data_IF_987526449033
#
_entry.id   IF_987526449033
#
_cell.length_a   1.000
_cell.length_b   1.000
_cell.length_c   1.000
_cell.angle_alpha   90.00
_cell.angle_beta   90.00
_cell.angle_gamma   90.00
#
_symmetry.space_group_name_H-M   'P 1'
#
loop_
_entity.id
_entity.type
_entity.pdbx_description
1 polymer ?
#
# COMPACT_ATOMS: atom_id res chain seq x y z
N UNK A 1 18.49 -6.16 -14.71
CA UNK A 1 17.45 -6.71 -14.56
C UNK A 1 16.20 -5.78 -14.95
N UNK A 2 15.52 -6.39 -15.91
CA UNK A 2 14.30 -5.98 -15.92
C UNK A 2 13.11 -5.47 -14.72
N UNK A 3 12.71 -4.20 -14.22
CA UNK A 3 12.00 -4.02 -13.14
C UNK A 3 10.98 -4.84 -13.16
N UNK A 4 10.20 -5.45 -14.54
CA UNK A 4 9.07 -6.36 -14.71
C UNK A 4 9.44 -7.93 -14.42
N UNK A 5 11.00 -8.42 -14.51
CA UNK A 5 11.62 -9.90 -13.67
C UNK A 5 11.45 -9.62 -12.25
N UNK A 6 11.54 -8.35 -11.48
CA UNK A 6 11.90 -8.19 -10.08
C UNK A 6 10.59 -8.09 -9.56
N UNK A 7 9.06 -7.45 -10.52
CA UNK A 7 7.75 -7.61 -9.93
C UNK A 7 7.23 -8.99 -10.32
N UNK A 8 7.46 -9.75 -11.02
CA UNK A 8 7.44 -10.99 -11.37
C UNK A 8 7.90 -12.03 -10.23
N UNK A 9 9.15 -11.87 -9.79
CA UNK A 9 9.42 -12.15 -8.88
C UNK A 9 9.27 -12.08 -7.61
N UNK A 10 8.54 -11.06 -7.09
CA UNK A 10 7.79 -10.69 -5.85
C UNK A 10 6.73 -11.49 -6.04
N UNK A 11 5.94 -11.30 -7.08
CA UNK A 11 5.18 -12.31 -7.69
C UNK A 11 5.00 -13.41 -7.42
N UNK A 12 6.24 -14.29 -7.56
CA UNK A 12 6.63 -15.53 -7.26
C UNK A 12 6.88 -16.09 -5.92
N UNK A 13 7.68 -15.23 -4.90
CA UNK A 13 7.69 -14.55 -3.77
C UNK A 13 6.31 -14.64 -2.58
N UNK A 14 5.31 -14.21 -3.00
CA UNK A 14 3.96 -14.56 -2.38
C UNK A 14 3.33 -15.60 -2.86
N UNK A 15 3.65 -15.94 -4.16
CA UNK A 15 3.05 -17.57 -4.68
C UNK A 15 3.76 -18.78 -3.93
N UNK A 16 5.15 -18.65 -3.11
CA UNK A 16 5.99 -19.34 -1.93
C UNK A 16 5.13 -19.39 -0.78
N UNK A 17 4.27 -18.15 -0.33
CA UNK A 17 4.01 -18.21 1.00
C UNK A 17 2.87 -19.44 1.74
N UNK A 18 3.13 -20.64 1.08
CA UNK A 18 1.83 -21.67 0.67
C UNK A 18 2.50 -22.55 1.65
N UNK A 19 1.55 -22.71 2.81
CA UNK A 19 0.65 -23.40 4.28
C UNK A 19 0.49 -25.13 3.04
N UNK A 20 0.33 -26.37 3.50
CA UNK A 20 -0.17 -27.43 3.00
C UNK A 20 -1.48 -27.06 2.25
N UNK A 21 -1.32 -27.62 1.04
CA UNK A 21 -2.98 -27.87 0.17
C UNK A 21 -4.06 -28.49 0.62
N UNK A 22 -5.33 -27.32 0.81
CA UNK A 22 -6.86 -27.95 0.48
C UNK A 22 -6.62 -28.56 -0.51
N UNK A 23 -7.47 -29.79 -0.61
CA UNK A 23 -7.67 -29.97 -1.82
C UNK A 23 -8.75 -29.25 -2.86
N UNK A 24 -8.25 -28.56 -3.71
CA UNK A 24 -9.28 -28.20 -4.94
C UNK A 24 -8.90 -26.51 -4.95
N UNK A 25 -7.74 -26.21 -4.19
CA UNK A 25 -8.22 -25.03 -3.84
C UNK A 25 -6.82 -23.45 -4.78
N UNK A 26 -7.59 -22.52 -5.21
CA UNK A 26 -6.83 -21.98 -6.32
C UNK A 26 -5.65 -21.43 -5.79
N UNK A 27 -4.23 -21.32 -6.71
CA UNK A 27 -3.03 -20.81 -6.05
C UNK A 27 -3.22 -18.79 -5.35
N UNK A 28 -4.22 -18.36 -6.12
CA UNK A 28 -4.58 -16.86 -6.08
C UNK A 28 -5.57 -17.01 -4.76
N UNK A 29 -6.22 -17.60 -4.14
CA UNK A 29 -6.99 -17.82 -3.01
C UNK A 29 -6.15 -18.01 -2.17
N UNK A 30 -5.30 -18.90 -1.96
CA UNK A 30 -4.45 -18.86 -1.27
C UNK A 30 -3.15 -17.64 -0.78
N UNK A 31 -2.91 -16.91 -1.96
CA UNK A 31 -2.18 -15.78 -1.64
C UNK A 31 -2.91 -14.76 -1.34
N UNK A 32 -4.49 -14.80 -1.36
CA UNK A 32 -5.56 -13.56 -0.90
C UNK A 32 -5.12 -13.56 0.88
N UNK A 33 -5.65 -14.80 1.05
CA UNK A 33 -5.71 -14.80 2.65
C UNK A 33 -4.16 -15.08 3.48
N UNK A 34 -3.32 -15.03 2.41
CA UNK A 34 -1.75 -14.95 2.80
C UNK A 34 -1.18 -13.51 3.43
N UNK A 35 -2.23 -12.58 2.23
CA UNK A 35 -1.69 -11.15 2.30
C UNK A 35 -2.61 -10.59 3.80
N UNK A 36 -3.60 -11.04 4.44
CA UNK A 36 -4.21 -10.61 5.71
C UNK A 36 -3.59 -10.37 6.49
N UNK A 37 -2.42 -11.31 6.82
CA UNK A 37 -1.54 -11.57 7.76
C UNK A 37 -0.59 -10.08 7.94
N UNK A 38 -0.71 -9.05 7.02
CA UNK A 38 0.22 -8.29 6.66
C UNK A 38 -0.07 -6.98 7.29
N UNK A 39 -1.30 -6.80 7.74
CA UNK A 39 -1.94 -5.75 8.32
C UNK A 39 -2.23 -6.17 10.40
N UNK A 40 -2.17 -6.97 10.29
CA UNK A 40 -2.04 -8.10 12.10
C UNK A 40 -1.12 -7.48 12.73
N UNK A 41 0.19 -7.37 12.02
CA UNK A 41 1.21 -6.77 12.46
C UNK A 41 1.37 -5.24 13.48
N UNK A 42 0.32 -4.37 12.63
CA UNK A 42 0.40 -2.77 12.90
C UNK A 42 0.16 -2.95 14.68
N UNK A 43 -0.58 -3.91 15.25
CA UNK A 43 -1.60 -3.92 16.67
C UNK A 43 -0.86 -4.26 17.04
N UNK A 44 0.68 -4.12 17.13
CA UNK A 44 1.92 -4.45 17.62
C UNK A 44 2.04 -3.31 18.96
N UNK A 45 1.47 -3.31 20.49
CA UNK A 45 1.81 -2.01 21.02
C UNK A 45 2.98 -1.55 21.58
N UNK A 46 3.70 -2.97 21.51
CA UNK A 46 5.68 -2.42 21.16
C UNK A 46 6.24 -1.66 19.66
N UNK A 47 5.33 -1.75 19.07
CA UNK A 47 5.97 -0.89 18.05
C UNK A 47 5.17 -0.03 17.32
N UNK A 48 3.88 0.31 18.15
CA UNK A 48 2.73 1.67 18.24
C UNK A 48 3.67 2.25 18.99
N UNK A 49 4.19 2.17 20.02
CA UNK A 49 5.31 2.97 21.31
C UNK A 49 6.16 3.83 19.92
N UNK A 50 7.09 2.62 19.51
CA UNK A 50 8.02 3.15 18.45
C UNK A 50 7.62 4.40 17.63
N UNK A 51 6.43 4.21 16.86
CA UNK A 51 5.79 5.08 16.02
C UNK A 51 5.80 6.27 16.49
N UNK A 52 5.07 5.92 17.64
CA UNK A 52 4.60 7.48 18.37
C UNK A 52 5.95 8.14 19.10
N UNK A 53 7.32 7.85 19.33
CA UNK A 53 8.45 8.53 19.36
C UNK A 53 8.89 9.29 18.09
N UNK A 54 8.83 8.46 17.03
CA UNK A 54 8.70 9.16 15.49
C UNK A 54 8.33 10.14 15.10
N UNK A 55 6.40 10.14 15.15
CA UNK A 55 5.72 10.99 14.61
C UNK A 55 5.91 12.59 15.43
N UNK A 56 6.03 13.43 14.69
CA UNK A 56 5.89 15.29 15.15
C UNK A 56 4.71 15.29 15.49
N UNK A 57 4.26 14.51 16.55
CA UNK A 57 2.64 14.97 17.12
C UNK A 57 2.63 16.28 17.31
N UNK A 58 3.13 17.19 17.69
CA UNK A 58 2.89 18.87 17.96
C UNK A 58 2.50 19.35 16.69
N UNK A 59 3.65 18.97 15.43
CA UNK A 59 3.32 19.54 13.96
C UNK A 59 2.53 18.96 13.73
N UNK A 60 1.73 17.66 13.78
CA UNK A 60 0.80 17.22 12.97
C UNK A 60 -0.59 17.60 13.89
N UNK A 61 -1.10 17.88 14.90
CA UNK A 61 -2.29 17.82 15.93
C UNK A 61 -2.40 19.36 15.63
N UNK A 62 -1.07 20.48 15.41
CA UNK A 62 -1.39 21.99 15.45
C UNK A 62 -2.01 22.39 13.84
N UNK A 63 -1.30 21.95 13.17
CA UNK A 63 -1.24 21.69 11.62
C UNK A 63 -3.12 20.89 11.33
N UNK A 64 -3.48 20.29 11.80
CA UNK A 64 -4.68 19.46 11.68
C UNK A 64 -6.01 20.73 12.34
N UNK A 65 -5.58 20.74 13.49
CA UNK A 65 -6.71 21.87 13.99
C UNK A 65 -6.57 22.95 13.49
N UNK A 66 -5.98 23.58 12.96
CA UNK A 66 -5.48 24.86 11.96
C UNK A 66 -6.22 24.58 10.93
N UNK A 67 -6.47 23.56 10.08
CA UNK A 67 -7.04 23.07 8.95
C UNK A 67 -8.59 23.26 9.15
N UNK A 68 -8.64 22.36 10.60
CA UNK A 68 -10.27 21.92 10.53
C UNK A 68 -11.08 23.53 11.07
N UNK A 69 -10.15 24.41 11.64
CA UNK A 69 -10.39 25.59 12.43
C UNK A 69 -11.12 26.38 10.68
N UNK A 70 -10.72 26.63 9.64
CA UNK A 70 -10.94 26.83 8.68
C UNK A 70 -12.09 26.02 7.17
N UNK A 71 -12.01 25.08 7.41
CA UNK A 71 -12.49 24.00 6.53
C UNK A 71 -13.64 22.77 7.23
N UNK A 72 -14.40 22.80 7.29
CA UNK A 72 -15.38 21.25 7.95
C UNK A 72 -16.03 20.24 7.24
N UNK A 73 -14.99 20.18 5.82
CA UNK A 73 -15.50 19.16 5.16
C UNK A 73 -14.44 18.06 5.63
N UNK A 74 -13.83 18.05 6.65
CA UNK A 74 -13.47 16.70 7.47
C UNK A 74 -12.89 16.95 8.96
N UNK A 75 -13.12 15.56 9.22
CA UNK A 75 -12.35 15.54 10.94
C UNK A 75 -11.16 15.56 10.95
N UNK A 76 -10.74 16.20 12.41
CA UNK A 76 -9.41 16.55 12.52
C UNK A 76 -8.82 15.50 12.26
N UNK A 77 -9.17 13.79 12.55
CA UNK A 77 -8.69 12.69 11.99
C UNK A 77 -7.93 12.88 10.77
N UNK A 78 -8.71 13.48 9.70
CA UNK A 78 -8.95 13.39 8.57
C UNK A 78 -7.76 14.14 8.33
N UNK A 79 -7.15 15.54 8.47
CA UNK A 79 -7.01 16.09 9.28
C UNK A 79 -5.32 16.50 9.02
N UNK A 80 -5.25 15.29 10.57
CA UNK A 80 -3.77 14.79 10.48
C UNK A 80 -3.26 13.50 10.00
N UNK A 81 -4.20 12.62 8.98
CA UNK A 81 -3.68 11.96 7.58
C UNK A 81 -2.97 13.18 6.72
N UNK A 82 -4.01 14.05 6.37
CA UNK A 82 -3.40 14.88 5.16
C UNK A 82 -2.12 15.45 5.54
N UNK A 83 -1.70 15.77 6.94
CA UNK A 83 -0.59 16.32 6.95
C UNK A 83 0.89 15.64 7.18
N UNK A 84 0.08 14.42 7.80
CA UNK A 84 1.38 12.85 7.73
C UNK A 84 1.54 12.65 6.44
N UNK A 85 0.78 12.65 5.28
CA UNK A 85 1.04 12.49 4.15
C UNK A 85 2.05 13.42 3.67
N UNK A 86 2.10 15.01 4.01
CA UNK A 86 3.05 15.82 3.41
C UNK A 86 4.44 15.39 4.33
N UNK A 87 4.03 15.08 5.84
CA UNK A 87 5.49 15.34 6.43
C UNK A 87 6.19 13.61 6.07
N UNK A 88 5.71 13.14 5.58
CA UNK A 88 6.35 11.79 5.13
C UNK A 88 6.78 11.49 4.23
N UNK A 89 6.37 12.41 2.78
CA UNK A 89 6.81 12.21 1.65
C UNK A 89 7.69 13.69 1.69
N UNK A 90 7.77 14.38 2.55
CA UNK A 90 8.56 15.66 2.25
C UNK A 90 9.79 15.74 3.25
N UNK A 91 9.93 15.13 4.82
CA UNK A 91 10.69 15.29 5.71
C UNK A 91 10.90 14.11 6.12
N UNK A 92 9.93 12.97 6.41
CA UNK A 92 10.67 11.74 6.70
C UNK A 92 10.95 10.49 5.97
N UNK A 93 10.43 10.38 4.80
CA UNK A 93 10.65 8.79 4.08
C UNK A 93 11.64 8.95 2.58
N UNK A 94 12.53 8.38 2.14
CA UNK A 94 12.86 9.03 0.88
C UNK A 94 13.20 7.63 -0.01
N UNK A 95 12.65 7.63 -1.24
CA UNK A 95 12.56 7.14 -2.81
C UNK A 95 13.96 6.42 -2.80
N UNK A 96 13.80 5.09 -2.99
CA UNK A 96 15.16 4.53 -3.77
C UNK A 96 15.24 4.18 -4.80
N UNK A 97 15.41 4.82 -5.94
CA UNK A 97 15.14 3.73 -7.27
C UNK A 97 16.98 3.04 -7.23
N UNK A 98 18.16 3.19 -6.66
CA UNK A 98 19.04 2.97 -6.74
C UNK A 98 19.93 3.09 -5.56
N UNK A 99 20.24 2.40 -4.62
CA UNK A 99 20.86 2.59 -3.20
C UNK A 99 22.24 3.71 -3.84
N UNK A 100 22.65 4.79 -2.70
CA UNK A 100 23.74 5.67 -2.75
C UNK A 100 25.26 4.75 -2.27
N UNK A 101 26.05 4.93 -3.24
CA UNK A 101 27.71 4.15 -2.10
C UNK A 101 27.55 4.81 -0.92
N UNK A 102 28.08 3.71 -0.26
CA UNK A 102 28.05 3.99 1.50
C UNK A 102 29.93 4.19 1.51
N UNK A 103 30.58 3.89 0.50
CA UNK A 103 32.17 4.58 0.66
C UNK A 103 32.50 5.98 -0.11
N UNK A 104 31.55 5.73 -1.08
CA UNK A 104 32.33 7.75 -1.79
C UNK A 104 30.97 8.28 -1.85
N UNK A 105 30.04 7.50 -1.85
CA UNK A 105 28.42 8.74 -2.11
C UNK A 105 27.87 8.84 -3.43
N UNK A 106 28.49 7.95 -4.74
CA UNK A 106 28.03 8.01 -6.04
C UNK A 106 26.49 7.34 -5.83
N UNK A 107 25.66 8.31 -6.34
CA UNK A 107 24.50 8.05 -6.53
C UNK A 107 24.01 7.29 -7.61
N UNK A 108 24.99 6.68 -8.82
CA UNK A 108 24.75 6.14 -9.43
C UNK A 108 24.96 4.98 -9.79
N UNK A 109 24.60 3.94 -9.22
CA UNK A 109 24.53 2.56 -8.42
C UNK A 109 24.36 1.65 -9.76
N UNK A 110 24.91 0.30 -9.83
CA UNK A 110 24.12 -0.14 -11.00
C UNK A 110 23.76 -1.67 -10.70
N UNK A 111 22.64 -1.92 -10.88
CA UNK A 111 22.03 -2.93 -10.17
C UNK A 111 23.09 -4.29 -11.65
N UNK A 112 22.84 -5.16 -10.17
CA UNK A 112 23.40 -6.43 -10.36
C UNK A 112 23.14 -7.65 -10.14
N UNK A 113 21.51 -7.92 -9.55
CA UNK A 113 20.57 -8.78 -9.64
C UNK A 113 20.07 -8.95 -8.37
N UNK A 114 19.53 -10.39 -8.29
CA UNK A 114 19.26 -10.34 -6.62
C UNK A 114 20.37 -11.13 -5.85
N UNK A 115 20.69 -11.11 -4.60
CA UNK A 115 21.48 -11.85 -3.64
C UNK A 115 21.01 -12.13 -2.86
N UNK A 116 21.44 -13.44 -1.94
CA UNK A 116 20.73 -14.28 -0.81
C UNK A 116 20.75 -13.20 0.28
N UNK A 117 19.52 -13.03 0.98
CA UNK A 117 19.28 -12.24 2.30
C UNK A 117 20.28 -12.95 3.47
N UNK A 118 20.50 -12.21 4.19
CA UNK A 118 21.67 -12.42 5.58
C UNK A 118 20.81 -12.79 6.19
N UNK A 119 21.00 -13.54 7.43
CA UNK A 119 19.87 -13.75 9.19
C UNK A 119 19.61 -12.57 9.31
N UNK A 120 20.02 -11.49 9.63
CA UNK A 120 19.73 -10.30 9.90
C UNK A 120 18.04 -9.82 8.80
N UNK A 121 18.73 -9.54 7.89
CA UNK A 121 17.94 -9.30 6.48
C UNK A 121 16.61 -10.30 6.85
N UNK A 122 16.44 -10.95 6.98
CA UNK A 122 15.68 -11.95 7.19
C UNK A 122 14.98 -11.99 8.49
N UNK A 123 15.37 -11.58 9.52
CA UNK A 123 14.73 -10.96 10.63
C UNK A 123 13.56 -10.12 10.67
N UNK A 124 14.18 -9.08 9.81
CA UNK A 124 13.13 -7.54 9.12
C UNK A 124 12.72 -8.12 7.75
N UNK A 125 12.08 -9.33 8.23
CA UNK A 125 11.08 -9.56 6.89
C UNK A 125 11.65 -9.42 5.15
N UNK A 126 13.27 -9.11 5.08
CA UNK A 126 13.76 -8.74 3.98
C UNK A 126 13.96 -10.34 3.27
N UNK A 127 13.36 -10.60 2.26
CA UNK A 127 13.86 -12.06 1.68
C UNK A 127 13.50 -11.98 -0.20
N UNK A 128 13.97 -10.63 -0.32
CA UNK A 128 14.21 -10.06 -1.41
C UNK A 128 15.20 -9.04 -0.90
N UNK A 129 16.54 -9.55 -1.50
CA UNK A 129 17.93 -8.10 -1.81
C UNK A 129 18.57 -7.94 -2.95
N UNK A 130 18.31 -6.77 -2.98
CA UNK A 130 18.81 -6.23 -4.53
C UNK A 130 20.78 -6.18 -4.52
N UNK A 131 21.37 -6.34 -5.70
CA UNK A 131 22.97 -6.09 -5.06
C UNK A 131 22.84 -4.76 -6.36
N UNK A 132 23.87 -3.98 -6.05
CA UNK A 132 24.27 -2.78 -7.14
C UNK A 132 25.59 -2.30 -6.48
N UNK A 133 26.53 -2.18 -7.62
CA UNK A 133 27.65 -2.12 -7.61
C UNK A 133 28.08 -0.42 -7.90
N UNK A 134 29.14 -0.23 -7.25
CA UNK A 134 28.99 1.38 -8.05
C UNK A 134 30.35 1.32 -8.64
N UNK A 135 29.84 2.18 -9.86
CA UNK A 135 30.98 2.18 -10.81
C UNK A 135 32.23 2.75 -10.98
N UNK A 136 32.45 3.92 -9.74
CA UNK A 136 33.28 4.99 -9.10
C UNK A 136 34.52 4.13 -8.27
N UNK A 137 33.91 3.07 -7.42
CA UNK A 137 34.52 2.60 -6.54
C UNK A 137 34.69 1.11 -6.37
N UNK A 138 34.43 0.80 -6.85
CA UNK A 138 33.48 -1.11 -6.97
C UNK A 138 32.70 -1.70 -5.96
N UNK A 139 32.46 -0.51 -5.08
CA UNK A 139 31.46 -0.88 -3.59
C UNK A 139 30.75 -1.87 -3.98
N UNK A 140 29.95 -2.84 -3.25
CA UNK A 140 28.45 -2.96 -3.62
C UNK A 140 27.78 -2.94 -2.45
N UNK A 141 26.46 -2.22 -2.76
CA UNK A 141 25.50 -1.79 -1.71
C UNK A 141 24.37 -2.84 -1.91
N UNK A 142 23.60 -3.26 -0.91
CA UNK A 142 22.79 -4.36 -0.42
C UNK A 142 21.38 -3.56 -0.73
N UNK A 143 20.89 -3.79 -0.93
CA UNK A 143 19.43 -2.96 -0.89
C UNK A 143 18.24 -3.97 -0.53
N UNK A 144 17.79 -4.15 1.13
CA UNK A 144 16.95 -5.25 1.45
C UNK A 144 16.08 -5.19 1.56
N UNK A 145 14.97 -5.75 0.55
CA UNK A 145 13.29 -4.89 0.50
C UNK A 145 12.38 -5.44 2.06
N UNK A 146 12.92 -4.71 3.01
CA UNK A 146 11.69 -5.07 4.32
C UNK A 146 10.47 -4.82 4.25
N UNK A 147 9.94 -5.83 5.44
CA UNK A 147 8.50 -5.60 4.73
C UNK A 147 7.70 -5.55 6.93
N UNK A 148 8.95 -5.60 7.76
CA UNK A 148 9.30 -5.03 9.61
C UNK A 148 9.25 -3.48 9.63
N UNK A 149 7.55 -2.67 9.81
CA UNK A 149 7.60 -1.43 10.05
C UNK A 149 8.52 -0.93 10.68
N UNK A 150 9.25 -1.85 11.94
CA UNK A 150 10.22 -1.34 12.90
C UNK A 150 11.67 -0.87 11.89
N UNK A 151 11.42 -1.79 11.38
CA UNK A 151 12.94 -1.93 10.36
C UNK A 151 12.45 -0.50 9.39
N UNK A 152 11.79 0.15 8.99
CA UNK A 152 11.10 0.95 8.12
C UNK A 152 11.20 2.32 8.87
N UNK A 153 10.83 2.58 10.27
CA UNK A 153 11.12 3.33 10.93
C UNK A 153 12.83 3.60 11.25
N UNK A 154 13.50 3.01 10.86
CA UNK A 154 14.66 3.43 10.99
C UNK A 154 15.79 3.62 9.46
N UNK A 155 15.26 2.71 8.29
CA UNK A 155 15.53 3.24 7.32
C UNK A 155 15.23 4.35 6.77
N UNK A 156 14.28 4.70 7.06
CA UNK A 156 13.46 5.73 6.74
C UNK A 156 13.33 5.85 4.74
N UNK A 157 13.26 4.56 3.98
CA UNK A 157 13.44 4.52 2.87
C UNK A 157 12.89 3.67 1.88
N UNK A 158 12.64 3.55 0.70
CA UNK A 158 12.19 2.20 0.02
C UNK A 158 11.60 2.45 -1.15
N UNK A 159 10.81 1.81 -1.88
CA UNK A 159 9.71 1.98 -3.05
C UNK A 159 8.25 2.29 -2.69
N UNK A 160 7.05 1.86 -3.43
CA UNK A 160 5.88 2.20 -3.02
C UNK A 160 5.36 0.92 -1.58
N UNK A 161 5.90 -0.41 -2.10
CA UNK A 161 6.14 -1.43 -1.01
C UNK A 161 6.36 -0.98 0.61
N UNK A 162 7.49 -0.87 0.43
CA UNK A 162 7.63 0.24 2.09
C UNK A 162 7.14 1.64 2.15
N UNK A 163 7.01 2.33 1.50
CA UNK A 163 6.57 3.38 1.38
C UNK A 163 4.96 3.61 1.87
N UNK A 164 4.54 2.34 1.57
CA UNK A 164 2.39 2.16 1.89
C UNK A 164 2.67 1.50 3.36
N UNK A 165 3.26 0.43 3.67
CA UNK A 165 3.89 -0.68 4.85
C UNK A 165 4.11 0.71 6.31
N UNK A 166 4.93 1.37 5.59
CA UNK A 166 5.24 2.03 6.91
C UNK A 166 4.28 3.33 6.95
N UNK A 167 3.74 3.91 5.72
CA UNK A 167 2.52 5.01 6.21
C UNK A 167 1.69 4.59 6.82
N UNK A 168 0.79 3.36 6.22
CA UNK A 168 -0.36 2.99 6.81
C UNK A 168 -0.01 2.30 8.38
N UNK A 169 0.73 2.16 8.96
CA UNK A 169 1.28 1.95 10.23
C UNK A 169 1.14 2.86 10.57
N UNK A 170 1.64 4.09 10.63
CA UNK A 170 1.79 5.23 11.24
C UNK A 170 0.44 5.93 11.22
N UNK A 171 -0.62 5.28 10.20
CA UNK A 171 -1.82 5.99 10.41
C UNK A 171 -2.64 5.21 11.81
N UNK A 172 -1.96 3.91 11.79
CA UNK A 172 -2.86 2.91 12.27
C UNK A 172 -2.12 3.53 13.31
N UNK A 173 -1.15 4.02 14.15
CA UNK A 173 -0.18 4.15 15.61
C UNK A 173 -1.10 5.41 15.72
N UNK A 174 -1.43 6.65 14.59
CA UNK A 174 -2.61 7.69 15.21
C UNK A 174 -3.88 6.99 15.64
N UNK A 175 -3.72 6.12 15.65
CA UNK A 175 -5.41 5.14 16.02
C UNK A 175 -6.27 5.67 15.07
N UNK A 176 -6.02 5.68 13.71
CA UNK A 176 -7.16 5.51 12.58
C UNK A 176 -7.08 4.44 12.15
N UNK A 177 -8.55 4.20 11.41
CA UNK A 177 -9.05 2.72 10.77
C UNK A 177 -8.23 2.74 9.60
N UNK A 178 -7.70 1.68 9.46
CA UNK A 178 -6.53 1.94 8.12
C UNK A 178 -7.05 0.61 7.04
N UNK A 179 -6.56 0.33 6.11
CA UNK A 179 -6.61 -0.40 4.90
C UNK A 179 -5.44 -0.46 4.79
N UNK A 180 -4.47 -1.25 4.44
CA UNK A 180 -3.28 -2.16 3.07
C UNK A 180 -3.84 -2.36 1.75
N UNK A 181 -3.69 -1.62 0.92
CA UNK A 181 -4.79 -1.77 -0.55
C UNK A 181 -3.48 -2.48 -0.88
N UNK A 182 -3.83 -3.71 -1.76
CA UNK A 182 -3.08 -4.23 -3.07
C UNK A 182 -3.93 -4.28 -4.17
N UNK A 183 -2.83 -3.63 -5.31
CA UNK A 183 -3.40 -3.74 -6.99
C UNK A 183 -2.50 -5.15 -7.25
N UNK A 184 -2.69 -5.96 -8.30
CA UNK A 184 -2.43 -7.06 -8.54
C UNK A 184 -1.45 -6.57 -9.60
N UNK A 185 -1.40 -5.27 -10.50
CA UNK A 185 -0.72 -4.66 -11.29
C UNK A 185 0.88 -4.09 -10.91
N UNK A 186 1.05 -4.31 -9.30
CA UNK A 186 2.94 -3.84 -8.84
C UNK A 186 2.75 -2.73 -8.32
N UNK A 187 1.02 -1.99 -7.22
CA UNK A 187 1.10 -0.91 -6.83
C UNK A 187 0.89 -1.34 -5.53
N UNK A 188 0.88 -0.55 -4.54
CA UNK A 188 0.34 -0.30 -3.16
C UNK A 188 -0.06 1.06 -2.74
N UNK A 189 -1.12 0.88 -1.59
CA UNK A 189 -1.27 2.16 -1.10
C UNK A 189 -2.49 1.78 0.59
N UNK A 190 -2.59 2.94 0.78
CA UNK A 190 -3.37 2.78 2.10
C UNK A 190 -5.25 3.77 1.82
N UNK A 191 -5.80 3.08 2.27
CA UNK A 191 -7.01 3.36 2.57
C UNK A 191 -7.32 4.04 4.14
N UNK A 192 -7.88 5.00 4.64
CA UNK A 192 -8.12 5.60 5.70
C UNK A 192 -10.08 5.67 5.95
N UNK A 193 -10.76 5.01 7.27
CA UNK A 193 -11.89 5.62 7.21
C UNK A 193 -11.94 6.85 7.59
N UNK A 194 -12.82 7.58 7.09
CA UNK A 194 -12.80 8.84 7.62
C UNK A 194 -14.35 9.13 8.19
N UNK A 195 -13.94 9.34 9.71
CA UNK A 195 -15.42 9.54 10.74
C UNK A 195 -16.42 10.32 10.05
N UNK A 196 -16.26 11.51 9.28
CA UNK A 196 -17.31 12.97 8.92
C UNK A 196 -17.86 12.50 7.43
N UNK A 197 -17.09 11.85 6.60
CA UNK A 197 -17.33 11.59 5.46
C UNK A 197 -18.19 9.89 5.58
N UNK A 198 -18.06 8.85 6.80
CA UNK A 198 -18.59 8.10 6.92
C UNK A 198 -18.28 6.89 5.30
N UNK A 199 -16.89 7.59 5.12
CA UNK A 199 -16.72 6.20 4.05
C UNK A 199 -15.12 5.99 3.79
N UNK A 200 -14.50 4.88 2.88
CA UNK A 200 -13.21 5.24 3.43
C UNK A 200 -12.42 5.92 1.86
N UNK A 201 -11.26 6.95 2.49
CA UNK A 201 -10.58 7.49 1.42
C UNK A 201 -9.35 7.18 1.38
N UNK A 202 -9.21 7.33 -0.30
CA UNK A 202 -7.72 7.12 -0.76
C UNK A 202 -6.92 7.58 -0.32
N UNK A 203 -5.54 7.44 -0.15
CA UNK A 203 -4.60 7.56 0.67
C UNK A 203 -3.34 7.03 -0.35
N UNK A 204 -2.67 7.82 -0.96
CA UNK A 204 -1.09 7.34 -1.61
C UNK A 204 -0.11 8.62 -1.20
N UNK A 205 0.61 7.39 0.01
CA UNK A 205 1.85 8.44 0.60
C UNK A 205 3.02 8.31 -0.82
N UNK A 206 3.06 7.85 -1.31
CA UNK A 206 4.22 7.85 -2.39
C UNK A 206 4.07 9.53 -3.10
N UNK A 207 2.69 9.74 -3.50
CA UNK A 207 2.32 10.60 -4.35
C UNK A 207 1.70 11.70 -3.66
N UNK A 208 1.95 11.63 -2.06
CA UNK A 208 0.92 12.66 -1.40
C UNK A 208 -0.35 13.28 -1.75
N UNK A 209 -1.22 12.08 -1.79
CA UNK A 209 -2.32 12.14 -2.76
C UNK A 209 -3.41 11.43 -1.55
N UNK A 210 -4.48 12.26 -1.29
CA UNK A 210 -5.86 12.61 -0.86
C UNK A 210 -7.12 12.33 -1.32
N UNK A 211 -7.85 11.15 -1.38
CA UNK A 211 -8.59 10.96 -2.09
C UNK A 211 -9.11 11.22 -3.72
N UNK A 212 -7.70 11.05 -4.13
CA UNK A 212 -7.39 10.68 -5.56
C UNK A 212 -8.09 8.93 -5.92
N UNK A 213 -9.26 8.23 -5.89
CA UNK A 213 -9.00 6.88 -6.06
C UNK A 213 -8.80 7.06 -8.16
N UNK A 214 -9.16 7.83 -8.62
CA UNK A 214 -8.96 7.79 -10.08
C UNK A 214 -7.28 8.09 -10.90
N UNK A 215 -6.17 8.29 -9.98
CA UNK A 215 -5.40 8.65 -10.01
C UNK A 215 -3.82 7.88 -10.54
N UNK A 216 -4.67 5.90 -10.39
CA UNK A 216 -3.64 5.14 -11.20
C UNK A 216 -4.39 5.11 -12.95
N UNK A 217 -5.73 4.99 -12.84
CA UNK A 217 -6.43 4.45 -14.18
C UNK A 217 -6.79 5.77 -15.09
N UNK A 218 -7.13 6.96 -14.40
CA UNK A 218 -7.09 8.24 -15.37
C UNK A 218 -5.76 9.02 -15.55
N UNK A 219 -5.08 9.04 -14.12
CA UNK A 219 -3.69 9.69 -14.26
C UNK A 219 -2.52 9.25 -15.01
N UNK A 220 -2.48 8.20 -14.18
CA UNK A 220 -1.17 7.43 -14.58
C UNK A 220 -1.46 6.44 -16.12
N UNK A 221 -2.74 6.53 -16.64
CA UNK A 221 -3.28 5.46 -17.67
C UNK A 221 -3.16 4.31 -17.67
N UNK A 222 -3.14 3.51 -16.54
CA UNK A 222 -2.66 1.90 -15.53
C UNK A 222 -3.59 1.12 -15.59
N UNK A 223 -4.09 0.16 -16.43
CA UNK A 223 -4.63 -0.47 -16.43
C UNK A 223 -4.49 -1.71 -14.90
N UNK A 224 -5.99 -2.36 -14.52
CA UNK A 224 -5.69 -2.74 -13.80
C UNK A 224 -6.88 -3.96 -13.18
N UNK A 225 -6.81 -4.94 -12.52
CA UNK A 225 -7.99 -6.28 -12.72
C UNK A 225 -7.95 -6.56 -11.07
N UNK A 226 -7.22 -6.58 -10.56
CA UNK A 226 -7.64 -6.93 -8.94
C UNK A 226 -7.33 -5.45 -8.14
N UNK A 227 -8.00 -5.28 -7.85
CA UNK A 227 -7.80 -4.50 -5.98
C UNK A 227 -8.31 -4.68 -4.64
N UNK A 228 -7.34 -5.27 -3.58
CA UNK A 228 -7.92 -6.11 -2.62
C UNK A 228 -7.55 -5.16 -1.34
N UNK A 229 -8.46 -4.56 -0.35
CA UNK A 229 -8.43 -3.60 0.86
C UNK A 229 -8.08 -5.08 2.03
N UNK A 230 -6.97 -4.82 2.47
CA UNK A 230 -7.32 -5.72 3.69
C UNK A 230 -6.99 -4.82 5.55
N UNK A 231 -7.49 -4.87 5.95
CA UNK A 231 -8.05 -4.66 7.49
C UNK A 231 -7.99 -4.86 8.80
N UNK A 232 -7.58 -5.03 9.73
CA UNK A 232 -7.77 -5.85 11.22
C UNK A 232 -9.28 -6.47 11.27
N UNK A 233 -9.74 -5.83 10.83
CA UNK A 233 -11.43 -5.92 10.34
C UNK A 233 -11.85 -6.77 9.20
N UNK A 234 -11.00 -6.79 8.09
CA UNK A 234 -11.37 -7.77 6.87
C UNK A 234 -10.62 -7.71 6.15
N UNK A 235 -11.56 -8.23 4.57
CA UNK A 235 -10.64 -7.48 3.50
C UNK A 235 -11.45 -7.67 2.33
N UNK A 236 -12.16 -6.63 1.55
CA UNK A 236 -12.86 -6.43 0.92
C UNK A 236 -11.95 -6.06 -0.82
N UNK A 237 -12.76 -6.42 -1.61
CA UNK A 237 -12.75 -5.96 -3.14
C UNK A 237 -13.20 -4.60 -3.86
N UNK A 238 -12.25 -3.71 -3.66
CA UNK A 238 -12.49 -2.28 -3.86
C UNK A 238 -11.86 -2.07 -5.08
N UNK A 239 -11.78 -2.55 -6.58
CA UNK A 239 -11.41 -2.52 -7.58
C UNK A 239 -12.45 -1.31 -8.27
N UNK A 240 -14.01 -1.83 -8.24
CA UNK A 240 -15.21 -0.58 -8.62
C UNK A 240 -14.92 1.08 -8.36
N UNK A 241 -13.92 0.72 -7.39
CA UNK A 241 -13.42 2.25 -6.20
C UNK A 241 -12.30 2.99 -7.51
N UNK A 242 -11.70 2.24 -7.80
CA UNK A 242 -10.52 2.67 -8.72
C UNK A 242 -10.36 2.42 -10.08
N UNK A 243 -11.21 1.35 -10.67
CA UNK A 243 -11.01 1.07 -11.84
C UNK A 243 -12.90 1.30 -12.71
N UNK A 244 -13.46 2.58 -12.88
CA UNK A 244 -13.97 2.79 -13.34
C UNK A 244 -14.66 3.29 -14.98
N UNK A 245 -13.23 2.72 -15.58
CA UNK A 245 -13.47 3.14 -17.24
C UNK A 245 -12.93 1.93 -17.75
N UNK A 246 -13.98 0.98 -18.44
CA UNK A 246 -13.94 -0.65 -18.75
C UNK A 246 -12.07 -0.65 -19.15
N UNK A 247 -11.82 0.27 -20.05
CA UNK A 247 -10.38 0.10 -21.11
C UNK A 247 -9.56 0.35 -20.12
N UNK A 248 -9.83 0.92 -18.59
CA UNK A 248 -8.52 0.64 -17.86
C UNK A 248 -8.93 -0.58 -17.19
N UNK A 249 -9.60 -1.64 -17.43
CA UNK A 249 -9.73 -2.75 -17.07
C UNK A 249 -8.93 -3.80 -17.34
N UNK A 250 -8.30 -5.00 -16.70
CA UNK A 250 -7.67 -6.22 -17.16
C UNK A 250 -8.83 -7.16 -17.02
N UNK A 251 -8.55 -8.28 -17.40
CA UNK A 251 -9.48 -9.06 -17.04
C UNK A 251 -9.13 -9.84 -15.67
N UNK A 252 -9.93 -10.32 -15.48
CA UNK A 252 -9.98 -10.95 -13.58
C UNK A 252 -10.48 -12.60 -14.13
N UNK A 253 -8.99 -13.47 -14.46
CA UNK A 253 -9.22 -14.49 -14.63
C UNK A 253 -8.21 -15.60 -14.10
N UNK A 254 -7.83 -14.67 -13.17
CA UNK A 254 -7.16 -15.44 -12.02
C UNK A 254 -8.03 -15.94 -10.47
N UNK A 255 -8.85 -16.04 -10.46
CA UNK A 255 -9.87 -16.37 -9.64
C UNK A 255 -11.21 -16.18 -10.44
N UNK A 256 -12.34 -16.98 -9.71
CA UNK A 256 -14.20 -16.68 -10.32
C UNK A 256 -14.01 -15.80 -9.03
N UNK A 257 -15.73 -14.76 -9.51
CA UNK A 257 -15.76 -13.80 -8.24
C UNK A 257 -16.51 -14.52 -7.35
N UNK A 258 -17.06 -15.82 -7.57
CA UNK A 258 -17.98 -16.23 -6.68
C UNK A 258 -16.89 -16.59 -5.68
N UNK A 259 -15.63 -17.37 -6.16
CA UNK A 259 -14.24 -18.03 -5.01
C UNK A 259 -14.03 -16.73 -4.57
N UNK A 260 -13.45 -15.65 -5.56
CA UNK A 260 -13.48 -14.56 -4.75
C UNK A 260 -13.93 -13.93 -3.58
N UNK A 261 -15.27 -13.78 -3.72
CA UNK A 261 -16.13 -12.83 -2.70
C UNK A 261 -16.05 -14.36 -1.17
N UNK A 262 -16.01 -15.88 -1.71
CA UNK A 262 -15.94 -16.12 -0.71
C UNK A 262 -14.89 -16.52 -0.05
N UNK A 263 -13.80 -16.44 -0.47
CA UNK A 263 -12.25 -16.05 -0.33
C UNK A 263 -12.25 -14.82 0.78
N UNK A 264 -12.91 -14.11 0.60
CA UNK A 264 -12.79 -12.89 1.17
C UNK A 264 -13.72 -12.61 2.33
N UNK A 265 -14.87 -13.23 2.33
CA UNK A 265 -16.14 -13.10 3.47
C UNK A 265 -15.49 -13.68 4.26
N UNK A 266 -14.86 -15.09 3.85
CA UNK A 266 -14.06 -16.25 5.08
C UNK A 266 -12.84 -15.47 5.70
N UNK A 267 -12.09 -14.66 4.97
CA UNK A 267 -11.18 -13.65 5.73
C UNK A 267 -11.68 -12.76 6.79
N UNK A 268 -12.60 -11.95 6.21
CA UNK A 268 -13.51 -11.01 7.21
C UNK A 268 -14.17 -11.71 8.54
N UNK A 269 -14.62 -13.32 8.05
CA UNK A 269 -15.27 -13.79 9.06
C UNK A 269 -14.37 -14.51 10.19
N UNK A 270 -13.33 -14.80 10.00
CA UNK A 270 -12.26 -15.47 10.81
C UNK A 270 -11.62 -14.02 11.59
N UNK A 271 -11.18 -12.59 10.95
CA UNK A 271 -10.80 -11.58 11.42
C UNK A 271 -11.80 -11.07 13.05
N UNK A 272 -13.10 -11.02 12.48
CA UNK A 272 -14.06 -10.63 13.12
C UNK A 272 -14.55 -11.72 14.59
N UNK A 273 -14.41 -13.43 14.37
CA UNK A 273 -15.29 -13.80 15.31
C UNK A 273 -14.48 -13.88 16.47
N UNK A 274 -13.65 -13.10 17.17
CA UNK A 274 -13.20 -12.84 18.35
C UNK A 274 -14.55 -11.42 19.03
N UNK A 275 -15.13 -10.62 17.72
CA UNK A 275 -15.80 -9.68 18.73
C UNK A 275 -17.13 -9.67 18.93
N UNK A 276 -17.63 -8.48 19.51
CA UNK A 276 -18.64 -8.88 20.43
C UNK A 276 -20.09 -8.90 19.28
N UNK A 277 -20.69 -9.04 19.27
CA UNK A 277 -22.19 -9.48 18.30
C UNK A 277 -22.67 -7.67 17.95
N UNK A 278 -22.63 -6.78 18.64
CA UNK A 278 -22.79 -5.15 18.70
C UNK A 278 -21.93 -4.61 17.56
N UNK A 279 -20.13 -5.39 18.12
CA UNK A 279 -19.58 -4.67 17.14
C UNK A 279 -19.03 -4.91 15.70
N UNK A 280 -19.74 -6.21 15.58
CA UNK A 280 -19.82 -7.34 14.51
C UNK A 280 -21.12 -6.75 13.35
N UNK A 281 -22.33 -6.45 14.02
CA UNK A 281 -23.41 -5.91 13.71
C UNK A 281 -22.90 -4.29 12.89
N UNK A 282 -22.33 -3.67 13.63
CA UNK A 282 -21.39 -2.33 13.50
C UNK A 282 -20.87 -2.23 11.91
N UNK A 283 -19.93 -2.97 12.18
CA UNK A 283 -18.93 -3.02 11.17
C UNK A 283 -19.76 -3.61 9.59
N UNK A 284 -20.70 -4.97 9.78
CA UNK A 284 -21.82 -4.93 8.93
C UNK A 284 -22.57 -4.22 8.13
N UNK A 285 -23.11 -3.09 8.85
CA UNK A 285 -23.57 -1.81 8.77
C UNK A 285 -22.88 -1.26 7.42
N UNK A 286 -21.84 -0.66 8.02
CA UNK A 286 -20.63 -0.04 7.50
C UNK A 286 -20.21 -0.94 6.06
N UNK A 287 -19.78 -2.26 6.20
CA UNK A 287 -19.63 -3.04 4.66
C UNK A 287 -20.92 -2.81 3.68
N UNK A 288 -22.32 -3.10 4.49
CA UNK A 288 -23.13 -2.63 3.64
C UNK A 288 -23.45 -1.13 2.72
N UNK A 289 -23.22 0.00 3.56
CA UNK A 289 -23.03 1.53 3.16
C UNK A 289 -21.59 1.45 1.85
N UNK A 290 -20.44 0.43 2.28
CA UNK A 290 -19.47 0.13 0.80
C UNK A 290 -20.33 -0.61 -0.05
N UNK A 291 -20.70 -1.72 0.51
CA UNK A 291 -21.11 -2.65 -1.12
C UNK A 291 -21.82 -1.70 -1.96
N UNK A 292 -22.79 -0.60 -1.33
CA UNK A 292 -23.47 0.06 -1.67
C UNK A 292 -23.18 1.16 -2.86
N UNK A 293 -22.47 1.72 -1.69
CA UNK A 293 -21.04 2.65 -2.73
C UNK A 293 -20.42 2.27 -4.12
N UNK A 294 -19.94 0.95 -3.85
CA UNK A 294 -18.91 0.41 -4.50
C UNK A 294 -19.95 -0.37 -5.81
N UNK A 295 -21.25 -0.41 -5.68
CA UNK A 295 -22.04 -0.55 -6.85
C UNK A 295 -22.42 0.74 -7.35
N UNK A 296 -22.98 1.99 -6.71
CA UNK A 296 -23.06 2.79 -7.74
C UNK A 296 -22.17 3.50 -8.40
N UNK A 297 -20.61 2.70 -8.27
CA UNK A 297 -19.28 3.57 -9.04
C UNK A 297 -19.64 2.78 -10.12
N UNK A 298 -20.46 3.12 -11.22
CA UNK A 298 -20.75 3.04 -12.86
C UNK A 298 -19.63 3.45 -13.75
N UNK A 299 -20.05 3.14 -15.23
CA UNK A 299 -19.22 3.08 -15.97
C UNK A 299 -18.91 4.95 -16.85
N UNK A 300 -19.35 5.75 -15.81
CA UNK A 300 -18.91 7.25 -15.95
C UNK A 300 -17.80 8.01 -15.79
N UNK A 301 -16.93 8.26 -16.52
CA UNK A 301 -15.46 8.66 -16.95
C UNK A 301 -15.83 9.94 -15.51
N UNK A 302 -14.54 9.89 -14.67
CA UNK A 302 -14.68 11.13 -13.82
C UNK A 302 -13.89 12.30 -14.69
N UNK A 303 -14.32 13.76 -14.14
CA UNK A 303 -13.52 15.03 -15.11
C UNK A 303 -12.66 15.65 -14.03
N UNK A 304 -12.40 15.20 -12.86
CA UNK A 304 -11.56 15.98 -11.77
C UNK A 304 -10.54 15.57 -12.93
N UNK A 305 -9.46 16.40 -12.62
CA UNK A 305 -8.64 16.42 -13.44
C UNK A 305 -7.05 15.74 -12.72
N UNK A 306 -6.16 14.66 -12.66
CA UNK A 306 -5.66 14.03 -11.85
C UNK A 306 -4.07 13.79 -12.26
N UNK A 307 -3.00 14.14 -12.11
CA UNK A 307 -2.08 14.13 -12.68
C UNK A 307 -1.31 12.65 -12.88
N UNK A 308 0.13 12.91 -13.77
CA UNK A 308 0.81 11.58 -13.90
C UNK A 308 1.45 11.62 -12.74
N UNK A 309 2.04 10.59 -12.75
CA UNK A 309 2.83 9.57 -12.27
C UNK A 309 4.44 10.39 -11.99
N UNK A 310 4.63 10.66 -10.66
CA UNK A 310 5.25 11.47 -9.86
C UNK A 310 6.63 10.44 -9.06
N UNK A 311 6.18 9.31 -9.23
CA UNK A 311 7.34 8.62 -8.51
C UNK A 311 8.21 7.40 -8.99
N UNK A 312 9.10 7.56 -9.41
CA UNK A 312 10.20 6.49 -9.56
C UNK A 312 11.21 7.33 -10.71
N UNK A 313 11.95 6.34 -11.46
CA UNK A 313 12.81 6.59 -12.45
C UNK A 313 12.06 7.04 -13.87
N UNK A 314 12.76 8.14 -14.30
CA UNK A 314 11.52 8.57 -15.80
C UNK A 314 11.49 7.49 -16.65
N UNK A 315 12.76 7.11 -17.07
CA UNK A 315 12.41 5.39 -17.93
C UNK A 315 11.61 4.38 -17.25
N UNK A 316 11.62 4.19 -15.77
CA UNK A 316 10.75 3.38 -15.39
C UNK A 316 9.13 4.13 -15.54
N UNK A 317 8.86 5.30 -15.77
CA UNK A 317 7.76 5.59 -15.50
C UNK A 317 7.06 5.45 -16.95
N UNK A 318 8.07 6.02 -17.77
CA UNK A 318 8.12 6.05 -19.41
C UNK A 318 7.86 4.36 -19.73
N UNK A 319 8.76 3.32 -19.46
CA UNK A 319 8.03 2.38 -19.92
C UNK A 319 6.95 1.62 -19.87
N UNK A 320 6.51 1.81 -18.24
CA UNK A 320 4.60 1.81 -18.18
C UNK A 320 3.88 2.77 -18.85
N UNK A 321 4.44 3.72 -19.53
CA UNK A 321 2.96 4.77 -19.89
C UNK A 321 2.77 5.52 -19.18
N UNK A 322 3.59 5.41 -17.81
CA UNK A 322 2.63 6.46 -16.70
C UNK A 322 3.32 7.97 -16.86
N UNK A 323 3.61 8.66 -17.78
CA UNK A 323 4.21 10.00 -17.90
C UNK A 323 2.98 10.60 -18.16
N UNK A 324 1.26 10.55 -18.44
CA UNK A 324 0.87 11.43 -18.75
C UNK A 324 0.31 11.19 -20.21
N UNK A 325 1.21 11.18 -21.05
CA UNK A 325 0.97 10.75 -22.87
C UNK A 325 0.35 9.82 -23.21
N UNK A 326 -0.43 8.93 -22.40
CA UNK A 326 -0.85 7.61 -22.74
C UNK A 326 -2.47 7.51 -23.37
#
# INVERSE_FOLDING_TARGET
MDPNELAQMIGRMYRERVGTRGPGESQFATMLRNMASSVQKYENEALIDKALEVLPLERLYSKAEEMESKDDTWALQDYLVMELLKWFKQDFFQWINNPPCSKCGERETQGQGPTRPTDEELKYGARVVELYRCPKCNNFERFARYNDPAKLLETHCGRCGEWANCFTFLCRALGCRVRWVWNNEDHVWTEVYSPRQKRWVHTDSCEEAWDKPLLYGDGWGKKMSYVVAYSIDGAVDVTKRYVRDPAKSVPRNKISEDELASVLKSITAKLRSHLPPTEREQLEKEDKVEQEELAGFGQNPSTSPVGPRTTGSEDWIKSRGEDGHS
#
